data_IF_759452323026
#
_entry.id   IF_759452323026
#
_cell.length_a   1.000
_cell.length_b   1.000
_cell.length_c   1.000
_cell.angle_alpha   90.00
_cell.angle_beta   90.00
_cell.angle_gamma   90.00
#
_symmetry.space_group_name_H-M   'P 1'
#
loop_
_entity.id
_entity.type
_entity.pdbx_description
1 polymer ?
#
# COMPACT_ATOMS: atom_id res chain seq x y z
N UNK A 1 -22.90 -38.99 37.72
CA UNK A 1 -21.73 -39.80 37.09
C UNK A 1 -21.16 -39.05 35.44
N UNK A 2 -20.76 -38.08 35.14
CA UNK A 2 -20.45 -37.58 34.16
C UNK A 2 -20.29 -38.65 32.92
N UNK A 3 -20.85 -38.94 31.79
CA UNK A 3 -20.31 -39.67 30.41
C UNK A 3 -21.24 -39.32 29.26
N UNK A 4 -21.13 -37.68 29.09
CA UNK A 4 -21.46 -37.46 27.66
C UNK A 4 -21.36 -35.99 27.36
N UNK A 5 -20.00 -35.88 26.93
CA UNK A 5 -18.67 -35.06 26.71
C UNK A 5 -17.68 -35.53 25.79
N UNK A 6 -18.30 -36.33 25.18
CA UNK A 6 -16.38 -36.67 23.65
C UNK A 6 -17.00 -36.69 22.87
N UNK A 7 -18.28 -36.19 21.84
CA UNK A 7 -18.00 -36.47 20.40
C UNK A 7 -18.40 -34.99 19.33
N UNK A 8 -17.45 -34.28 20.20
CA UNK A 8 -17.77 -33.30 19.33
C UNK A 8 -15.91 -32.97 18.77
N UNK A 9 -15.10 -33.68 18.94
CA UNK A 9 -13.35 -34.07 18.04
C UNK A 9 -14.00 -34.05 16.41
N UNK A 10 -14.87 -33.42 16.55
CA UNK A 10 -14.99 -33.51 14.66
C UNK A 10 -15.09 -32.17 14.42
N UNK A 11 -14.14 -30.96 14.21
CA UNK A 11 -13.72 -29.81 12.95
C UNK A 11 -12.19 -30.01 13.73
N UNK A 12 -11.59 -29.86 12.27
CA UNK A 12 -10.04 -29.55 12.59
C UNK A 12 -10.36 -27.76 12.16
N UNK A 13 -9.96 -27.07 13.19
CA UNK A 13 -9.82 -25.79 13.41
C UNK A 13 -8.65 -25.20 12.86
N UNK A 14 -8.06 -25.51 11.69
CA UNK A 14 -7.07 -24.65 11.36
C UNK A 14 -7.18 -23.60 10.77
N UNK A 15 -7.17 -22.60 11.92
CA UNK A 15 -7.26 -21.64 11.68
C UNK A 15 -6.37 -20.44 12.83
N UNK A 16 -5.56 -20.89 12.75
CA UNK A 16 -4.01 -19.88 13.80
C UNK A 16 -4.95 -18.20 13.19
N UNK A 17 -4.98 -17.52 14.49
CA UNK A 17 -6.02 -15.92 14.51
C UNK A 17 -3.98 -15.08 14.15
N UNK A 18 -3.91 -15.40 12.97
CA UNK A 18 -2.67 -14.76 12.39
C UNK A 18 -3.36 -14.22 11.72
N UNK A 19 -2.99 -12.21 11.86
CA UNK A 19 -3.46 -11.25 11.09
C UNK A 19 -4.72 -10.93 10.86
N UNK A 20 -5.41 -9.53 11.11
CA UNK A 20 -6.30 -9.06 10.44
C UNK A 20 -6.55 -9.14 9.32
N UNK A 21 -7.76 -9.82 8.81
CA UNK A 21 -8.08 -10.05 7.37
C UNK A 21 -7.48 -8.92 6.27
N UNK A 22 -6.31 -9.66 5.39
CA UNK A 22 -5.66 -8.95 4.40
C UNK A 22 -6.63 -7.73 3.64
N UNK A 23 -8.43 -8.17 3.58
CA UNK A 23 -8.95 -7.66 3.00
C UNK A 23 -9.13 -6.12 4.32
N UNK A 24 -9.53 -6.57 4.96
CA UNK A 24 -10.12 -4.92 5.72
C UNK A 24 -8.70 -4.20 6.10
N UNK A 25 -7.43 -4.56 6.35
CA UNK A 25 -6.43 -3.44 5.95
C UNK A 25 -6.27 -3.17 4.88
N UNK A 26 -6.84 -4.00 3.73
CA UNK A 26 -6.62 -3.46 1.86
C UNK A 26 -7.42 -2.23 1.83
N UNK A 27 -8.44 -2.85 2.31
CA UNK A 27 -9.23 -1.56 2.32
C UNK A 27 -8.89 -0.15 3.30
N UNK A 28 -8.86 -0.12 4.30
CA UNK A 28 -8.35 1.15 5.07
C UNK A 28 -7.41 1.52 4.49
N UNK A 29 -6.07 0.84 3.49
CA UNK A 29 -5.35 1.70 2.91
C UNK A 29 -5.45 2.07 1.70
N UNK A 30 -6.49 1.70 0.71
CA UNK A 30 -7.12 2.35 -0.13
C UNK A 30 -7.39 3.53 0.00
N UNK A 31 -8.96 3.74 1.15
CA UNK A 31 -9.20 4.50 1.62
C UNK A 31 -8.66 5.93 1.82
N UNK A 32 -7.38 5.52 2.99
CA UNK A 32 -5.91 6.63 3.18
C UNK A 32 -5.46 6.68 1.82
N UNK A 33 -5.24 5.96 0.86
CA UNK A 33 -3.98 6.43 0.05
C UNK A 33 -5.18 7.52 -1.20
N UNK A 34 -6.15 7.06 -1.30
CA UNK A 34 -7.16 8.05 -1.70
C UNK A 34 -7.73 9.44 -1.35
N UNK A 35 -7.97 9.32 0.47
CA UNK A 35 -7.95 10.70 0.65
C UNK A 35 -6.55 11.60 1.21
N UNK A 36 -5.35 11.04 1.37
CA UNK A 36 -4.37 11.59 1.39
C UNK A 36 -3.68 12.05 0.13
N UNK A 37 -4.48 12.28 -1.03
CA UNK A 37 -3.72 12.77 -2.55
C UNK A 37 -4.29 13.90 -2.43
N UNK A 38 -4.09 15.20 -2.52
CA UNK A 38 -4.48 15.82 -2.97
C UNK A 38 -3.78 16.11 -4.54
N UNK A 39 -4.66 15.71 -5.43
CA UNK A 39 -4.06 15.65 -6.75
C UNK A 39 -3.32 16.91 -7.43
N UNK A 40 -4.19 18.26 -6.57
CA UNK A 40 -3.02 19.56 -7.34
C UNK A 40 -2.13 19.50 -6.94
N UNK A 41 -1.30 19.11 -5.58
CA UNK A 41 0.21 19.53 -4.73
C UNK A 41 0.69 18.50 -5.33
N UNK A 42 0.26 17.12 -6.11
CA UNK A 42 0.92 16.02 -7.04
C UNK A 42 1.08 16.55 -8.20
N UNK A 43 0.60 17.65 -9.27
CA UNK A 43 0.27 18.27 -10.46
C UNK A 43 1.43 19.30 -10.27
N UNK A 44 1.36 20.19 -9.11
CA UNK A 44 2.75 21.33 -8.83
C UNK A 44 3.64 20.57 -8.65
N UNK A 45 4.01 19.22 -7.81
CA UNK A 45 5.86 18.91 -7.72
C UNK A 45 5.85 18.31 -8.84
N UNK A 46 5.15 17.48 -9.87
CA UNK A 46 5.40 17.16 -11.17
C UNK A 46 5.87 18.51 -11.87
N UNK A 47 5.48 18.98 -11.91
CA UNK A 47 5.76 20.80 -12.87
C UNK A 47 6.88 21.53 -12.30
N UNK A 48 6.83 21.25 -10.85
CA UNK A 48 8.65 21.68 -10.50
C UNK A 48 9.65 20.65 -10.56
N UNK A 49 9.64 19.60 -10.37
CA UNK A 49 10.31 18.25 -11.08
C UNK A 49 10.86 18.73 -12.80
N UNK A 50 9.50 18.99 -13.65
CA UNK A 50 9.98 19.02 -14.79
C UNK A 50 10.49 20.36 -15.06
N UNK A 51 10.33 21.74 -14.17
CA UNK A 51 11.15 22.87 -14.29
C UNK A 51 12.91 22.74 -13.69
N UNK A 52 13.07 21.99 -12.64
CA UNK A 52 14.15 21.45 -12.18
C UNK A 52 14.82 20.41 -13.14
N UNK A 53 14.19 19.86 -13.95
CA UNK A 53 15.09 18.79 -14.75
C UNK A 53 15.08 19.60 -16.15
N UNK A 54 15.03 20.84 -16.76
CA UNK A 54 14.87 21.46 -18.22
C UNK A 54 16.11 22.45 -17.53
N UNK A 55 16.02 23.07 -16.31
CA UNK A 55 16.97 23.89 -15.94
C UNK A 55 18.47 23.12 -15.33
N UNK A 56 18.55 21.90 -15.23
CA UNK A 56 19.42 21.32 -14.66
C UNK A 56 20.06 20.75 -16.08
N UNK A 57 19.23 20.53 -17.48
CA UNK A 57 19.64 20.16 -18.67
C UNK A 57 19.86 18.70 -18.44
N UNK A 58 18.96 18.00 -17.56
CA UNK A 58 19.58 16.29 -17.46
C UNK A 58 18.49 15.34 -18.06
N UNK A 59 19.13 14.33 -19.02
CA UNK A 59 18.71 13.78 -20.06
C UNK A 59 18.53 12.17 -18.36
N UNK A 60 17.33 12.08 -19.18
CA UNK A 60 16.62 10.33 -18.13
C UNK A 60 17.88 9.81 -18.08
N UNK A 61 18.76 9.32 -17.60
CA UNK A 61 19.78 8.72 -17.63
C UNK A 61 20.98 9.19 -16.50
N UNK A 62 20.75 10.63 -15.94
CA UNK A 62 22.00 11.50 -15.43
C UNK A 62 22.77 11.89 -16.28
N UNK A 63 23.04 11.84 -17.39
CA UNK A 63 23.72 12.53 -18.38
C UNK A 63 23.45 14.26 -18.76
N UNK A 64 24.50 14.63 -18.10
CA UNK A 64 24.08 16.42 -19.02
C UNK A 64 24.12 16.33 -20.09
N UNK A 65 23.43 17.21 -20.52
CA UNK A 65 23.49 17.57 -21.87
C UNK A 65 25.06 18.45 -21.80
N UNK A 66 26.36 18.08 -22.78
CA UNK A 66 27.05 18.38 -23.00
C UNK A 66 26.34 20.31 -23.85
N UNK A 67 27.77 21.22 -23.22
CA UNK A 67 27.51 22.65 -23.78
C UNK A 67 27.78 23.16 -24.56
#
# INVERSE_FOLDING_TARGET
>A
MLTRWNAALRVGTAGSPRSPSCCALHAYLRWRNQNTRHPDILAAQRKERARIRSEKGIRWGGRPLAA
#
